data_IF_191043225287
#
_entry.id   IF_191043225287
#
_cell.length_a   1.000
_cell.length_b   1.000
_cell.length_c   1.000
_cell.angle_alpha   90.00
_cell.angle_beta   90.00
_cell.angle_gamma   90.00
#
_symmetry.space_group_name_H-M   'P 1'
#
loop_
_entity.id
_entity.type
_entity.pdbx_description
1 polymer ?
#
# COMPACT_ATOMS: atom_id res chain seq x y z
N UNK A 1 -14.35 -12.38 8.76
CA UNK A 1 -13.28 -13.23 7.66
C UNK A 1 -12.94 -11.90 6.72
N UNK A 2 -14.12 -11.48 5.69
CA UNK A 2 -14.11 -10.85 4.38
C UNK A 2 -13.19 -9.88 3.87
N UNK A 3 -12.40 -8.83 4.72
CA UNK A 3 -11.77 -7.81 5.25
C UNK A 3 -10.00 -9.03 4.56
N UNK A 4 -10.25 -9.62 5.80
CA UNK A 4 -8.97 -10.59 5.59
C UNK A 4 -9.00 -10.91 4.34
N UNK A 5 -9.73 -11.78 3.63
CA UNK A 5 -10.14 -12.54 2.17
C UNK A 5 -9.71 -11.27 1.24
N UNK A 6 -10.16 -10.47 1.42
CA UNK A 6 -9.95 -9.17 0.33
C UNK A 6 -8.73 -8.59 0.53
N UNK A 7 -7.73 -8.50 1.51
CA UNK A 7 -6.49 -8.47 1.75
C UNK A 7 -5.74 -9.17 1.08
N UNK A 8 -5.74 -10.16 1.38
CA UNK A 8 -5.14 -11.46 0.46
C UNK A 8 -5.17 -11.98 -1.16
N UNK A 9 -6.61 -11.27 -1.61
CA UNK A 9 -6.82 -11.25 -3.15
C UNK A 9 -6.16 -10.06 -4.15
N UNK A 10 -5.66 -9.02 -2.96
CA UNK A 10 -5.50 -7.45 -3.73
C UNK A 10 -3.79 -7.76 -3.64
N UNK A 11 -3.02 -8.10 -2.13
CA UNK A 11 -1.76 -8.29 -2.31
C UNK A 11 -1.78 -9.79 -3.28
N UNK A 12 -2.37 -10.68 -3.38
CA UNK A 12 -1.61 -11.75 -4.32
C UNK A 12 -1.68 -11.12 -5.83
N UNK A 13 -2.78 -10.48 -5.73
CA UNK A 13 -2.53 -9.81 -7.30
C UNK A 13 -1.28 -9.15 -7.58
N UNK A 14 -0.96 -7.84 -6.75
CA UNK A 14 -0.11 -7.06 -6.67
C UNK A 14 1.42 -7.83 -7.05
N UNK A 15 1.68 -8.53 -5.73
CA UNK A 15 2.83 -9.19 -5.88
C UNK A 15 2.84 -9.94 -7.42
N UNK A 16 1.91 -10.66 -7.59
CA UNK A 16 2.22 -11.35 -9.01
C UNK A 16 2.19 -10.20 -10.55
N UNK A 17 1.61 -9.00 -10.41
CA UNK A 17 1.47 -8.49 -11.72
C UNK A 17 2.21 -7.17 -11.84
N UNK A 18 2.94 -6.27 -10.22
CA UNK A 18 3.16 -5.40 -10.28
C UNK A 18 4.82 -5.13 -9.87
N UNK A 19 5.51 -3.90 -10.17
CA UNK A 19 6.99 -3.82 -9.94
C UNK A 19 6.81 -2.77 -8.69
N UNK A 20 7.16 -2.42 -7.37
CA UNK A 20 6.83 -1.41 -6.64
C UNK A 20 8.31 -0.31 -6.49
N UNK A 21 8.20 0.51 -6.95
CA UNK A 21 9.54 1.33 -5.90
C UNK A 21 9.34 2.14 -5.57
N UNK A 22 9.44 2.47 -4.37
CA UNK A 22 9.05 3.45 -3.16
C UNK A 22 9.79 5.05 -3.89
N UNK A 23 9.19 5.74 -3.26
CA UNK A 23 9.47 7.33 -3.54
C UNK A 23 10.22 7.47 -2.64
N UNK A 24 12.13 8.10 -3.05
CA UNK A 24 12.83 8.39 -2.01
C UNK A 24 12.54 9.65 -1.15
N UNK A 25 12.68 9.69 0.05
CA UNK A 25 12.85 10.91 0.95
C UNK A 25 11.37 11.03 1.19
N UNK A 26 10.32 10.03 0.70
CA UNK A 26 8.97 10.18 1.57
C UNK A 26 8.98 10.14 3.27
N UNK A 27 7.98 10.85 3.75
CA UNK A 27 7.98 11.16 5.48
C UNK A 27 6.77 9.53 5.64
N UNK A 28 7.03 8.60 6.30
CA UNK A 28 5.78 7.91 6.89
C UNK A 28 5.40 8.32 8.21
N UNK A 29 4.60 8.51 8.59
CA UNK A 29 4.21 9.18 9.68
C UNK A 29 3.03 8.69 9.68
N UNK A 30 2.12 7.65 11.05
CA UNK A 30 0.56 7.90 11.26
C UNK A 30 -0.35 9.31 11.24
N UNK A 31 -1.26 9.21 11.19
CA UNK A 31 -2.06 10.38 11.18
C UNK A 31 -3.25 9.32 11.82
N UNK A 32 -3.64 10.06 12.96
CA UNK A 32 -5.00 9.08 13.67
C UNK A 32 -6.00 10.06 13.58
N UNK A 33 -7.10 9.89 12.99
CA UNK A 33 -8.23 10.26 12.59
C UNK A 33 -9.27 8.89 13.70
N UNK A 34 -10.53 8.69 13.02
CA UNK A 34 -11.50 7.57 13.19
C UNK A 34 -10.52 6.23 12.97
N UNK A 35 -9.94 6.43 11.71
CA UNK A 35 -8.77 5.08 11.53
C UNK A 35 -7.20 5.60 11.63
N UNK A 36 -6.43 4.76 11.97
CA UNK A 36 -5.04 4.93 11.37
C UNK A 36 -4.84 4.90 10.26
N UNK A 37 -4.14 6.17 9.62
CA UNK A 37 -3.37 5.61 7.79
C UNK A 37 -2.26 6.69 8.12
N UNK A 38 -1.22 6.47 6.81
CA UNK A 38 -0.52 7.55 6.71
C UNK A 38 -0.68 8.94 6.60
N UNK A 39 -0.20 9.86 6.78
CA UNK A 39 -0.46 11.12 7.18
C UNK A 39 -0.08 11.87 5.41
N UNK A 40 0.32 11.45 4.82
CA UNK A 40 0.99 11.87 3.36
C UNK A 40 1.00 10.73 2.63
N UNK A 41 0.15 10.19 2.66
CA UNK A 41 -0.13 8.45 2.00
C UNK A 41 1.35 7.65 1.53
N UNK A 42 0.94 6.76 1.12
CA UNK A 42 2.01 5.88 0.22
C UNK A 42 2.52 5.97 -0.80
N UNK A 43 3.34 6.70 -1.38
CA UNK A 43 3.14 6.70 -2.52
C UNK A 43 4.42 5.43 -3.03
N UNK A 44 4.56 5.25 -4.28
CA UNK A 44 5.60 4.11 -5.22
C UNK A 44 5.10 4.11 -6.65
N UNK A 45 6.26 4.64 -7.42
CA UNK A 45 6.24 4.06 -8.61
C UNK A 45 5.50 2.25 -8.91
N UNK A 46 4.86 2.58 -10.22
CA UNK A 46 4.15 1.06 -10.21
C UNK A 46 4.38 0.61 -11.59
N UNK A 47 5.28 -0.21 -11.75
CA UNK A 47 4.91 -1.02 -13.31
C UNK A 47 5.09 -2.61 -13.37
N UNK A 48 4.59 -2.98 -14.86
CA UNK A 48 4.11 -4.14 -14.86
C UNK A 48 5.50 -5.09 -14.54
N UNK A 49 4.79 -6.07 -14.11
CA UNK A 49 6.00 -6.80 -13.72
C UNK A 49 6.29 -7.54 -15.60
#
# INVERSE_FOLDING_TARGET
NFALLEAKIILAMFVQRCNFEMIPGQKILPDFKITMRTKYGLLARISKR
#
